data_IF_400410953112
#
_entry.id   IF_400410953112
#
_cell.length_a   1.000
_cell.length_b   1.000
_cell.length_c   1.000
_cell.angle_alpha   90.00
_cell.angle_beta   90.00
_cell.angle_gamma   90.00
#
_symmetry.space_group_name_H-M   'P 1'
#
loop_
_entity.id
_entity.type
_entity.pdbx_description
1 polymer ?
#
# COMPACT_ATOMS: atom_id res chain seq x y z
N UNK A 1 11.80 1.76 5.28
CA UNK A 1 12.42 1.22 4.08
C UNK A 1 13.15 2.68 3.59
N UNK A 2 12.72 3.94 3.63
CA UNK A 2 13.29 5.01 3.37
C UNK A 2 15.01 5.34 3.43
N UNK A 3 15.33 5.15 4.83
CA UNK A 3 16.85 4.46 4.89
C UNK A 3 17.36 3.77 4.26
N UNK A 4 16.85 2.52 4.16
CA UNK A 4 17.41 1.53 3.36
C UNK A 4 17.66 1.65 2.04
N UNK A 5 16.90 2.04 1.07
CA UNK A 5 17.06 2.36 0.26
C UNK A 5 17.69 3.65 -0.25
N UNK A 6 17.82 4.44 0.80
CA UNK A 6 18.87 5.26 -0.36
C UNK A 6 20.20 5.13 0.53
N UNK A 7 20.69 4.38 1.43
CA UNK A 7 22.16 4.04 1.73
C UNK A 7 22.89 2.31 1.61
N UNK A 8 21.59 1.58 0.99
CA UNK A 8 21.90 0.17 0.67
C UNK A 8 23.05 0.38 -0.89
N UNK A 9 24.00 -0.46 -0.51
CA UNK A 9 24.90 -0.62 -2.09
C UNK A 9 23.46 -1.38 -3.47
N UNK A 10 24.01 -0.31 -4.23
CA UNK A 10 23.46 -0.76 -5.80
C UNK A 10 23.76 -2.42 -5.86
N UNK A 11 24.50 -3.02 -5.50
CA UNK A 11 24.46 -4.50 -5.54
C UNK A 11 23.65 -5.35 -4.91
N UNK A 12 22.67 -4.67 -4.08
CA UNK A 12 21.47 -5.58 -3.11
C UNK A 12 20.02 -5.62 -3.86
N UNK A 13 20.21 -4.67 -4.98
CA UNK A 13 19.06 -4.52 -5.75
C UNK A 13 19.03 -5.33 -7.43
N UNK A 14 18.04 -5.54 -8.30
CA UNK A 14 17.82 -6.51 -9.20
C UNK A 14 17.82 -5.48 -10.22
N UNK A 15 18.17 -5.60 -11.45
CA UNK A 15 18.19 -4.74 -11.90
C UNK A 15 16.98 -4.02 -12.38
N UNK A 16 17.11 -2.29 -11.96
CA UNK A 16 16.24 -1.33 -12.29
C UNK A 16 15.44 -1.49 -10.39
N UNK A 17 16.26 -2.30 -9.88
CA UNK A 17 15.73 -2.76 -8.52
C UNK A 17 14.86 -1.46 -7.51
N UNK A 18 16.62 -0.71 -7.14
CA UNK A 18 16.45 0.68 -6.54
C UNK A 18 15.22 1.63 -6.79
N UNK A 19 14.97 2.11 -7.97
CA UNK A 19 13.79 2.93 -8.67
C UNK A 19 12.55 2.17 -8.83
N UNK A 20 12.53 0.91 -8.46
CA UNK A 20 10.92 0.30 -8.16
C UNK A 20 10.79 0.12 -6.69
N UNK A 21 11.69 0.49 -5.80
CA UNK A 21 11.49 0.57 -4.57
C UNK A 21 11.22 1.79 -4.10
N UNK A 22 11.89 2.55 -4.24
CA UNK A 22 12.01 4.08 -4.61
C UNK A 22 10.33 4.31 -4.81
N UNK A 23 9.41 3.96 -5.86
CA UNK A 23 8.17 4.20 -6.01
C UNK A 23 7.48 3.35 -5.30
N UNK A 24 7.72 2.39 -5.02
CA UNK A 24 6.73 1.61 -3.49
C UNK A 24 6.87 2.23 -2.32
N UNK A 25 8.05 2.98 -2.09
CA UNK A 25 8.31 3.72 -0.71
C UNK A 25 7.28 5.01 -1.01
N UNK A 26 7.04 5.39 -2.00
CA UNK A 26 6.23 6.88 -2.54
C UNK A 26 4.82 6.57 -2.02
N UNK A 27 4.55 5.26 -2.84
CA UNK A 27 3.03 4.85 -2.91
C UNK A 27 2.72 4.32 -1.24
N UNK A 28 3.96 3.55 -0.33
CA UNK A 28 3.48 3.21 0.77
C UNK A 28 3.25 4.71 1.78
N UNK A 29 3.90 5.25 1.44
CA UNK A 29 3.54 6.57 2.37
C UNK A 29 2.55 7.23 2.27
N UNK A 30 1.71 7.31 0.91
CA UNK A 30 0.71 8.10 0.59
C UNK A 30 -0.38 7.21 1.28
N UNK A 31 -0.26 5.79 1.38
CA UNK A 31 -1.69 4.70 1.65
C UNK A 31 -1.16 4.79 3.32
N UNK A 32 -0.15 5.50 4.26
CA UNK A 32 -0.06 5.16 5.11
C UNK A 32 -0.61 6.59 5.89
N UNK A 33 -0.28 7.54 4.95
CA UNK A 33 -1.22 9.07 5.32
C UNK A 33 -2.43 8.44 5.55
N UNK A 34 -3.17 8.35 4.47
CA UNK A 34 -4.37 7.82 4.35
C UNK A 34 -5.26 6.92 5.34
N UNK A 35 -4.24 6.00 5.96
CA UNK A 35 -4.85 4.84 7.12
C UNK A 35 -4.59 6.06 8.05
N UNK A 36 -3.50 6.81 8.67
CA UNK A 36 -3.84 7.55 10.00
C UNK A 36 -5.05 8.53 9.99
N UNK A 37 -5.46 9.28 8.47
CA UNK A 37 -6.45 10.23 8.43
C UNK A 37 -7.29 9.29 8.72
N UNK A 38 -7.86 8.03 7.81
CA UNK A 38 -9.08 7.16 8.46
C UNK A 38 -9.15 6.59 9.56
N UNK A 39 -7.88 6.32 10.53
CA UNK A 39 -7.59 6.53 11.97
C UNK A 39 -8.23 7.54 13.09
N UNK A 40 -8.13 8.78 12.68
CA UNK A 40 -7.74 9.52 13.32
C UNK A 40 -9.23 10.11 12.73
N UNK A 41 -9.69 10.16 11.96
CA UNK A 41 -11.16 10.27 11.81
C UNK A 41 -12.10 9.25 12.03
N UNK A 42 -11.63 8.22 12.86
CA UNK A 42 -12.25 7.09 13.34
C UNK A 42 -13.13 7.36 14.37
N UNK A 43 -14.70 6.75 14.21
CA UNK A 43 -15.79 6.89 14.85
C UNK A 43 -15.90 5.83 15.72
N UNK A 44 -16.47 5.71 17.29
CA UNK A 44 -16.45 4.69 17.78
C UNK A 44 -17.46 3.29 17.25
N UNK A 45 -18.36 3.99 16.27
CA UNK A 45 -18.93 2.68 15.69
C UNK A 45 -18.77 3.22 14.34
N UNK A 46 -17.94 2.41 13.84
CA UNK A 46 -17.53 2.61 12.23
C UNK A 46 -18.47 1.97 11.44
N UNK A 47 -19.07 2.56 10.17
CA UNK A 47 -19.66 1.78 9.26
C UNK A 47 -19.26 0.40 8.95
N UNK A 48 -20.14 -0.59 8.43
CA UNK A 48 -19.15 -1.89 7.64
C UNK A 48 -18.68 -1.59 6.77
N UNK A 49 -18.57 -0.47 5.76
CA UNK A 49 -18.33 -0.07 4.75
C UNK A 49 -16.76 -0.03 4.78
N UNK A 50 -16.72 1.40 5.99
CA UNK A 50 -15.73 2.01 6.41
C UNK A 50 -14.44 0.93 7.44
N UNK A 51 -14.70 0.28 7.95
CA UNK A 51 -14.15 -0.78 8.37
C UNK A 51 -13.09 -1.85 7.37
N UNK A 52 -14.30 -2.08 6.10
CA UNK A 52 -13.47 -3.16 5.38
C UNK A 52 -12.83 -2.31 4.10
N UNK A 53 -13.08 -1.10 4.20
CA UNK A 53 -12.30 0.02 3.15
C UNK A 53 -11.03 0.17 3.80
N UNK A 54 -10.92 0.26 5.43
CA UNK A 54 -9.49 0.29 6.17
C UNK A 54 -8.56 -0.88 6.61
N UNK A 55 -9.32 -2.04 6.45
CA UNK A 55 -8.31 -3.30 6.72
C UNK A 55 -7.89 -3.32 5.39
N UNK A 56 -8.99 -3.36 4.19
CA UNK A 56 -8.54 -3.76 2.64
C UNK A 56 -7.43 -2.29 2.53
N UNK A 57 -7.16 -1.21 2.58
CA UNK A 57 -6.55 -0.61 2.34
C UNK A 57 -5.18 -0.84 2.77
N UNK A 58 -5.28 -1.26 4.47
CA UNK A 58 -3.84 -1.80 4.98
C UNK A 58 -3.52 -2.95 4.44
N UNK A 59 -4.24 -4.20 4.30
CA UNK A 59 -3.76 -5.15 3.10
C UNK A 59 -3.35 -5.10 2.06
N UNK A 60 -3.93 -4.35 1.57
CA UNK A 60 -3.73 -3.99 -0.01
C UNK A 60 -2.22 -2.90 -0.29
N UNK A 61 -1.63 -2.21 0.86
CA UNK A 61 -0.49 -1.65 0.86
C UNK A 61 0.48 -2.35 0.98
N UNK A 62 0.27 -3.57 2.02
CA UNK A 62 1.00 -4.68 2.06
C UNK A 62 1.49 -5.81 1.16
N UNK A 63 0.69 -6.41 0.14
CA UNK A 63 0.67 -6.81 -0.67
C UNK A 63 1.18 -6.06 -1.76
N UNK A 64 1.02 -5.19 -1.93
CA UNK A 64 1.59 -4.03 -3.73
C UNK A 64 2.98 -3.75 -2.56
N UNK A 65 3.32 -3.11 -1.58
CA UNK A 65 4.02 -2.30 -1.40
C UNK A 65 5.46 -3.98 -1.49
N UNK A 66 4.95 -4.82 -0.49
CA UNK A 66 5.50 -5.73 -0.31
C UNK A 66 6.08 -6.97 -1.42
N UNK A 67 5.04 -7.01 -2.62
CA UNK A 67 5.61 -7.53 -4.00
C UNK A 67 6.81 -6.45 -4.84
N UNK A 68 6.49 -5.45 -4.58
CA UNK A 68 7.37 -4.49 -5.39
C UNK A 68 8.86 -4.83 -4.82
N UNK A 69 8.97 -4.66 -3.68
CA UNK A 69 9.80 -4.57 -2.88
C UNK A 69 10.82 -6.07 -3.10
N UNK A 70 10.02 -7.01 -2.54
CA UNK A 70 10.20 -8.47 -3.12
C UNK A 70 11.08 -8.34 -4.77
N UNK A 71 10.19 -7.82 -5.69
CA UNK A 71 11.32 -7.97 -7.42
C UNK A 71 12.52 -7.08 -6.91
N UNK A 72 12.31 -6.07 -6.14
CA UNK A 72 13.54 -4.54 -6.21
C UNK A 72 14.49 -5.46 -5.91
N UNK A 73 14.34 -6.22 -4.84
CA UNK A 73 15.62 -7.01 -3.76
C UNK A 73 15.85 -8.74 -4.64
N UNK A 74 15.11 -9.29 -5.14
CA UNK A 74 15.39 -10.48 -5.52
C UNK A 74 15.49 -10.52 -6.82
N UNK A 75 15.17 -9.23 -7.63
CA UNK A 75 15.31 -9.27 -9.04
C UNK A 75 14.01 -10.88 -9.72
N UNK A 76 13.60 -11.28 -8.90
CA UNK A 76 12.46 -12.61 -9.32
C UNK A 76 11.05 -11.41 -9.06
N UNK A 77 10.68 -11.41 -10.79
CA UNK A 77 8.47 -11.08 -10.49
C UNK A 77 7.75 -11.38 -9.48
N UNK A 78 7.60 -11.18 -9.28
CA UNK A 78 6.19 -11.82 -8.40
C UNK A 78 5.29 -11.26 -8.55
N UNK A 79 5.01 -12.21 -9.68
CA UNK A 79 3.61 -11.51 -10.95
C UNK A 79 2.39 -10.92 -10.64
N UNK A 80 2.09 -11.93 -9.98
CA UNK A 80 0.38 -11.81 -9.13
C UNK A 80 0.47 -10.66 -7.85
N UNK A 81 1.78 -10.31 -6.65
CA UNK A 81 1.05 -10.34 -5.54
C UNK A 81 1.02 -9.04 -5.40
N UNK A 82 1.70 -8.30 -6.81
CA UNK A 82 1.68 -6.55 -6.32
C UNK A 82 0.53 -6.32 -6.88
N UNK A 83 -0.18 -6.94 -8.80
CA UNK A 83 -1.45 -6.26 -9.18
C UNK A 83 -2.74 -7.20 -8.27
N UNK A 84 -2.68 -7.93 -7.28
CA UNK A 84 -3.89 -8.57 -6.43
C UNK A 84 -3.67 -7.37 -5.36
N UNK A 85 -2.87 -6.82 -4.84
CA UNK A 85 -2.40 -5.46 -3.96
C UNK A 85 -3.19 -4.14 -4.79
N UNK A 86 -3.00 -3.95 -5.63
CA UNK A 86 -3.76 -2.87 -6.48
C UNK A 86 -4.69 -3.41 -6.78
N UNK A 87 -5.52 -4.33 -7.01
CA UNK A 87 -6.83 -4.28 -7.21
C UNK A 87 -7.77 -4.35 -5.66
N UNK A 88 -6.71 -5.11 -4.39
CA UNK A 88 -7.76 -4.59 -3.24
C UNK A 88 -7.53 -3.14 -3.05
N UNK A 89 -6.70 -2.17 -3.30
CA UNK A 89 -6.61 -0.65 -3.02
C UNK A 89 -7.17 0.20 -3.83
N UNK A 90 -7.67 -0.43 -5.36
CA UNK A 90 -9.09 0.24 -5.77
C UNK A 90 -10.11 0.20 -4.90
N UNK A 91 -10.82 -1.14 -4.69
CA UNK A 91 -12.09 -1.85 -4.10
C UNK A 91 -11.65 -0.75 -2.46
N UNK A 92 -10.91 -1.11 -1.98
CA UNK A 92 -10.80 -0.29 -0.63
C UNK A 92 -10.90 1.15 -0.64
N UNK A 93 -10.55 1.77 -1.84
CA UNK A 93 -11.07 3.06 -1.81
C UNK A 93 -12.14 3.49 -2.24
N UNK A 94 -13.45 2.62 -3.10
CA UNK A 94 -14.12 2.91 -3.21
C UNK A 94 -15.33 2.42 -2.16
N UNK A 95 -14.66 1.36 -1.68
CA UNK A 95 -15.62 1.20 -0.42
C UNK A 95 -15.60 2.49 0.77
N UNK A 96 -14.24 3.04 0.87
CA UNK A 96 -14.39 4.39 1.61
C UNK A 96 -15.01 5.36 1.49
N UNK A 97 -14.88 5.46 -0.22
CA UNK A 97 -15.47 6.51 -0.95
C UNK A 97 -17.16 6.71 -0.13
N UNK A 98 -17.65 5.14 -0.51
CA UNK A 98 -19.16 4.72 -0.42
C UNK A 98 -19.46 5.01 0.94
N UNK A 99 -18.47 4.33 1.64
CA UNK A 99 -18.90 4.06 3.17
C UNK A 99 -19.18 6.07 3.93
N UNK A 100 -18.43 6.81 3.17
CA UNK A 100 -17.89 8.19 4.18
C UNK A 100 -19.76 8.57 2.96
N UNK A 101 -19.65 8.35 1.85
CA UNK A 101 -20.87 9.54 1.46
C UNK A 101 -22.33 9.08 1.61
N UNK A 102 -22.19 7.67 2.10
CA UNK A 102 -23.89 7.46 2.82
C UNK A 102 -23.60 7.51 4.45
N UNK A 103 -22.49 8.07 4.69
CA UNK A 103 -22.61 9.13 6.34
C UNK A 103 -22.67 10.46 6.37
N UNK A 104 -22.94 10.98 5.15
CA UNK A 104 -23.33 11.98 4.65
C UNK A 104 -24.76 12.38 4.74
#
# INVERSE_FOLDING_TARGET
MGALIAHMPDARFGVGGRAMAHGAMEMQMWHALALLALGLTATPKPTRLLAIGGCGLLLGTVLFCGGVYYTAFSGHHAAHIAPTGGSILILSWLCLALGWALRA
#
